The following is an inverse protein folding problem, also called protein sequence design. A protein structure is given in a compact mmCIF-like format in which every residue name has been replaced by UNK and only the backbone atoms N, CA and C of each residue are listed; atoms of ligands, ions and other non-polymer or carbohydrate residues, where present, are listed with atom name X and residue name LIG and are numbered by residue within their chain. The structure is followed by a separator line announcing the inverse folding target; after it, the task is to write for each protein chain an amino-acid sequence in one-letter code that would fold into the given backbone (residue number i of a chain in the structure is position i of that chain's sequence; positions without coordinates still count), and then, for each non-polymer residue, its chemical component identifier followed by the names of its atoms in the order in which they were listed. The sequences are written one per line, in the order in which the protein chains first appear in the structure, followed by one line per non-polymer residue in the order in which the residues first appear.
data_IF_488982343963
#
_entry.id   IF_488982343963
#
_cell.length_a   1.000
_cell.length_b   1.000
_cell.length_c   1.000
_cell.angle_alpha   90.00
_cell.angle_beta   90.00
_cell.angle_gamma   90.00
#
_symmetry.space_group_name_H-M   'P 1'
#
loop_
_entity.id
_entity.type
_entity.pdbx_description
1 polymer ?
#
# COMPACT_ATOMS: atom_id res chain seq x y z
N UNK A 1 68.49 -18.87 13.87
CA UNK A 1 67.40 -18.42 14.70
C UNK A 1 66.32 -18.75 14.28
N UNK A 2 65.94 -19.71 14.82
CA UNK A 2 65.10 -19.97 16.06
C UNK A 2 63.44 -19.11 16.24
N UNK A 3 62.60 -20.25 16.46
CA UNK A 3 62.12 -21.30 17.26
C UNK A 3 60.32 -21.80 16.69
N UNK A 4 60.26 -22.85 16.31
CA UNK A 4 59.23 -23.91 17.01
C UNK A 4 58.55 -23.23 17.95
N UNK A 5 56.70 -23.84 17.67
CA UNK A 5 56.24 -25.00 18.47
C UNK A 5 54.58 -24.62 18.05
N UNK A 6 54.26 -25.59 16.98
CA UNK A 6 53.52 -27.11 17.21
C UNK A 6 52.47 -27.35 18.36
N UNK A 7 51.38 -27.71 18.29
CA UNK A 7 50.64 -28.74 18.20
C UNK A 7 49.16 -28.81 18.85
N UNK A 8 48.24 -29.58 18.56
CA UNK A 8 48.39 -31.28 17.76
C UNK A 8 47.12 -31.47 17.84
N UNK A 9 47.05 -32.20 16.66
CA UNK A 9 46.09 -33.57 16.28
C UNK A 9 45.10 -33.72 16.43
N UNK A 10 43.82 -34.31 15.56
CA UNK A 10 42.79 -35.47 15.54
C UNK A 10 43.86 -36.56 15.73
N UNK A 11 43.21 -37.81 16.41
CA UNK A 11 42.88 -38.39 14.88
C UNK A 11 41.52 -39.57 15.71
N UNK A 12 40.70 -39.81 15.26
CA UNK A 12 39.79 -41.41 14.54
C UNK A 12 39.21 -42.39 15.87
N UNK A 13 38.10 -42.37 15.69
CA UNK A 13 37.71 -43.84 15.50
C UNK A 13 37.58 -45.10 17.21
N UNK A 14 36.50 -45.48 17.63
CA UNK A 14 35.87 -46.75 17.98
C UNK A 14 34.26 -47.22 18.49
N UNK A 15 33.81 -47.72 18.25
CA UNK A 15 33.06 -48.96 18.74
C UNK A 15 31.38 -48.17 19.37
N UNK A 16 30.04 -48.80 18.71
CA UNK A 16 29.18 -49.72 19.46
C UNK A 16 28.98 -49.61 21.00
N UNK A 17 28.18 -49.22 21.23
CA UNK A 17 27.50 -49.83 22.36
C UNK A 17 25.66 -49.47 22.51
N UNK A 18 24.62 -50.68 22.04
CA UNK A 18 23.15 -49.92 22.54
C UNK A 18 23.30 -50.26 23.96
N UNK A 19 22.06 -49.41 24.41
CA UNK A 19 20.93 -49.42 25.62
C UNK A 19 19.47 -48.72 24.84
N UNK A 20 18.49 -49.52 24.61
CA UNK A 20 17.51 -50.11 25.42
C UNK A 20 16.76 -48.83 26.52
N UNK A 21 15.37 -48.73 25.67
CA UNK A 21 13.87 -48.31 26.13
C UNK A 21 13.13 -49.15 25.40
N UNK A 22 12.73 -50.42 25.65
CA UNK A 22 11.44 -50.67 26.10
C UNK A 22 10.57 -50.19 25.64
N UNK A 23 9.36 -50.57 24.60
CA UNK A 23 8.31 -50.25 24.56
C UNK A 23 7.41 -51.55 24.45
N UNK A 24 6.47 -51.82 25.53
CA UNK A 24 5.71 -52.59 25.44
C UNK A 24 4.14 -53.09 24.45
N UNK A 25 4.54 -54.62 24.11
CA UNK A 25 3.47 -54.45 22.77
C UNK A 25 2.03 -54.50 23.40
N UNK A 26 0.98 -54.39 22.25
CA UNK A 26 -0.08 -55.20 22.25
C UNK A 26 -0.69 -55.47 20.57
N UNK A 27 -0.42 -57.02 20.52
CA UNK A 27 -0.76 -57.53 19.52
C UNK A 27 -2.50 -57.74 18.89
N UNK A 28 -2.61 -57.94 17.95
CA UNK A 28 -3.60 -58.82 17.42
C UNK A 28 -3.75 -58.46 15.98
N UNK A 29 -3.07 -59.67 15.07
CA UNK A 29 -4.39 -60.65 14.07
C UNK A 29 -4.72 -60.37 12.86
N UNK A 30 -4.36 -60.86 12.12
CA UNK A 30 -4.57 -61.83 11.12
C UNK A 30 -4.13 -61.48 9.18
N UNK A 31 -3.89 -62.38 8.72
CA UNK A 31 -3.33 -62.46 7.30
C UNK A 31 -4.76 -61.62 6.92
N UNK A 32 -4.35 -61.57 4.83
CA UNK A 32 -3.42 -62.34 3.80
C UNK A 32 -3.48 -61.73 3.23
N UNK A 33 -2.68 -61.39 2.10
CA UNK A 33 -1.74 -62.35 1.00
C UNK A 33 -1.05 -61.37 -0.29
N UNK A 34 0.10 -62.45 -0.59
CA UNK A 34 0.85 -61.60 -1.60
C UNK A 34 0.67 -62.03 -3.00
N UNK A 35 0.61 -61.11 -3.68
CA UNK A 35 1.06 -61.42 -5.22
C UNK A 35 2.10 -60.57 -5.85
N UNK A 36 3.28 -60.87 -6.21
CA UNK A 36 3.84 -60.00 -7.06
C UNK A 36 4.06 -59.68 -7.92
N UNK A 37 4.36 -57.81 -8.93
CA UNK A 37 5.46 -57.51 -10.35
C UNK A 37 4.92 -58.42 -11.58
N UNK A 38 4.72 -57.91 -12.98
CA UNK A 38 6.04 -57.08 -13.13
C UNK A 38 5.52 -55.61 -13.90
N UNK A 39 6.78 -54.88 -14.07
CA UNK A 39 6.73 -53.68 -15.22
C UNK A 39 6.44 -53.68 -16.66
N UNK A 40 5.90 -52.52 -16.75
CA UNK A 40 6.75 -51.61 -17.77
C UNK A 40 5.81 -50.21 -17.66
N UNK A 41 6.46 -49.05 -17.92
CA UNK A 41 5.93 -47.71 -18.06
C UNK A 41 5.65 -47.27 -19.81
N UNK A 42 5.04 -45.89 -20.22
CA UNK A 42 4.53 -44.97 -19.24
C UNK A 42 3.03 -44.70 -19.74
N UNK A 43 2.47 -44.08 -18.77
CA UNK A 43 1.18 -43.60 -18.77
C UNK A 43 0.83 -42.02 -19.64
N UNK A 44 0.75 -41.68 -20.37
CA UNK A 44 -0.03 -40.24 -20.49
C UNK A 44 -1.51 -40.21 -19.45
N UNK A 45 -1.59 -39.17 -19.01
CA UNK A 45 -2.71 -39.20 -17.88
C UNK A 45 -2.70 -37.13 -18.79
N UNK A 46 -3.74 -37.02 -19.62
CA UNK A 46 -4.24 -35.67 -19.48
C UNK A 46 -5.38 -35.63 -18.91
N UNK A 47 -4.97 -34.31 -17.73
CA UNK A 47 -6.35 -34.29 -16.98
C UNK A 47 -7.29 -33.12 -17.80
N UNK A 48 -8.26 -33.62 -18.30
CA UNK A 48 -9.33 -33.02 -18.64
C UNK A 48 -9.94 -32.23 -17.07
N UNK A 49 -9.90 -30.82 -17.53
CA UNK A 49 -10.56 -30.17 -16.23
C UNK A 49 -11.80 -29.67 -16.65
N UNK A 50 -13.10 -30.32 -16.15
CA UNK A 50 -14.52 -29.57 -16.74
C UNK A 50 -14.84 -28.57 -15.43
N UNK A 51 -14.69 -27.38 -15.48
CA UNK A 51 -15.41 -26.64 -14.64
C UNK A 51 -16.64 -25.82 -15.30
N UNK A 52 -17.60 -26.54 -15.21
CA UNK A 52 -19.28 -26.08 -15.12
C UNK A 52 -19.46 -24.69 -14.06
N UNK A 53 -18.76 -23.76 -14.71
CA UNK A 53 -19.30 -22.14 -13.99
C UNK A 53 -21.26 -21.96 -14.21
N UNK A 54 -21.84 -22.35 -13.37
CA UNK A 54 -23.30 -22.18 -13.28
C UNK A 54 -23.17 -20.51 -12.56
N UNK A 55 -23.48 -19.33 -13.76
CA UNK A 55 -24.02 -18.09 -13.23
C UNK A 55 -25.45 -18.40 -12.94
N UNK A 56 -26.15 -18.19 -11.75
CA UNK A 56 -27.39 -18.04 -11.53
C UNK A 56 -27.99 -16.54 -11.23
N UNK A 57 -28.49 -16.53 -12.10
CA UNK A 57 -28.94 -14.64 -12.50
C UNK A 57 -30.53 -14.71 -11.62
N UNK A 58 -30.61 -14.35 -10.09
CA UNK A 58 -31.98 -13.95 -9.90
C UNK A 58 -32.68 -12.94 -10.52
N UNK A 59 -33.78 -13.35 -10.92
CA UNK A 59 -34.62 -12.02 -11.48
C UNK A 59 -35.65 -12.11 -10.01
N UNK A 60 -35.94 -10.77 -9.58
CA UNK A 60 -36.95 -10.44 -8.74
C UNK A 60 -37.82 -9.22 -9.29
N UNK A 61 -39.05 -9.36 -9.77
CA UNK A 61 -40.14 -8.55 -9.26
C UNK A 61 -41.49 -9.33 -8.88
N UNK A 62 -42.51 -8.39 -7.95
CA UNK A 62 -43.54 -9.01 -7.80
C UNK A 62 -43.49 -9.92 -6.60
N UNK A 63 -44.00 -9.87 -5.61
CA UNK A 63 -45.48 -8.86 -4.91
C UNK A 63 -45.42 -8.61 -3.44
N UNK A 64 -46.40 -7.75 -2.98
CA UNK A 64 -47.23 -7.64 -2.06
C UNK A 64 -47.26 -8.92 -0.99
N UNK A 65 -47.92 -7.25 -0.06
CA UNK A 65 -48.63 -7.83 0.99
C UNK A 65 -48.15 -8.44 2.00
N UNK A 66 -48.31 -8.40 3.58
CA UNK A 66 -49.53 -7.25 3.91
C UNK A 66 -49.12 -7.27 5.48
N UNK A 67 -49.24 -6.10 6.74
CA UNK A 67 -49.64 -6.47 7.93
C UNK A 67 -48.96 -6.44 9.17
N UNK A 68 -48.95 -6.21 10.21
CA UNK A 68 -49.63 -5.36 11.57
C UNK A 68 -48.82 -4.86 12.64
N UNK A 69 -48.83 -3.36 13.31
CA UNK A 69 -50.03 -2.02 13.62
C UNK A 69 -49.67 -2.44 15.18
N UNK A 70 -49.63 -1.97 15.78
CA UNK A 70 -50.09 -1.15 16.90
C UNK A 70 -48.46 -1.12 18.26
N UNK A 71 -48.62 -0.53 19.49
CA UNK A 71 -49.23 0.24 19.63
C UNK A 71 -48.45 1.61 20.66
N UNK A 72 -47.98 2.72 20.56
CA UNK A 72 -48.49 4.00 21.47
C UNK A 72 -48.26 4.37 22.86
N UNK A 73 -48.12 5.66 23.33
CA UNK A 73 -48.36 6.95 22.68
C UNK A 73 -47.54 8.18 23.90
N UNK A 74 -48.06 9.49 23.18
CA UNK A 74 -48.17 11.01 24.55
C UNK A 74 -47.02 11.52 24.73
N UNK A 75 -46.78 12.64 24.25
CA UNK A 75 -48.09 14.13 24.02
C UNK A 75 -47.66 15.64 23.83
N UNK A 76 -48.29 16.29 23.31
CA UNK A 76 -48.70 17.99 23.45
C UNK A 76 -47.57 18.95 23.53
N UNK A 77 -47.40 20.13 22.56
CA UNK A 77 -49.01 20.20 22.25
C UNK A 77 -48.66 22.32 22.01
N UNK A 78 -49.08 22.96 20.99
CA UNK A 78 -49.19 24.62 20.45
C UNK A 78 -48.49 24.83 19.64
N UNK A 79 -49.08 25.47 18.46
CA UNK A 79 -49.38 26.61 17.90
C UNK A 79 -48.71 28.27 18.38
N UNK A 80 -48.71 28.94 17.39
CA UNK A 80 -48.84 29.75 16.12
C UNK A 80 -48.39 30.66 14.49
N UNK A 81 -49.08 30.33 13.59
CA UNK A 81 -49.46 31.14 12.90
C UNK A 81 -48.81 32.28 12.56
N UNK A 82 -48.68 32.95 11.28
CA UNK A 82 -49.31 33.08 9.94
C UNK A 82 -48.80 33.32 8.47
N UNK A 83 -48.92 33.07 7.52
CA UNK A 83 -49.05 33.59 6.38
C UNK A 83 -47.59 33.38 5.48
N UNK A 84 -47.52 33.54 4.10
CA UNK A 84 -48.64 33.37 3.02
C UNK A 84 -47.05 32.92 1.74
N UNK A 85 -47.43 31.53 0.91
CA UNK A 85 -47.42 31.26 -0.76
C UNK A 85 -46.32 30.54 -0.96
N UNK A 86 -46.57 29.61 -1.29
CA UNK A 86 -45.96 28.47 -2.72
C UNK A 86 -44.83 29.17 -3.97
N UNK A 87 -44.35 28.60 -4.58
CA UNK A 87 -43.33 27.00 -4.62
C UNK A 87 -42.31 26.53 -5.46
N UNK A 88 -42.04 25.50 -5.19
CA UNK A 88 -40.85 24.88 -5.55
C UNK A 88 -39.75 25.77 -6.07
N UNK A 89 -38.31 25.15 -5.43
CA UNK A 89 -37.19 25.03 -6.11
C UNK A 89 -36.17 24.23 -5.17
N UNK A 90 -35.50 22.78 -5.60
CA UNK A 90 -34.75 22.06 -5.03
C UNK A 90 -33.24 22.67 -5.77
N UNK A 91 -32.68 23.08 -4.76
CA UNK A 91 -31.26 23.25 -4.78
C UNK A 91 -30.24 22.41 -5.32
N UNK A 92 -29.12 22.88 -6.38
CA UNK A 92 -28.33 22.38 -6.89
C UNK A 92 -27.26 22.20 -6.04
N UNK A 93 -26.23 21.26 -6.22
CA UNK A 93 -24.98 21.34 -4.87
C UNK A 93 -24.22 20.76 -5.90
N UNK A 94 -23.32 21.93 -6.48
CA UNK A 94 -22.23 21.74 -7.05
C UNK A 94 -21.02 21.44 -6.55
N UNK A 95 -20.85 20.04 -7.11
CA UNK A 95 -19.44 19.60 -6.73
C UNK A 95 -18.59 19.97 -7.74
N UNK A 96 -17.46 21.12 -7.18
CA UNK A 96 -16.65 21.91 -7.57
C UNK A 96 -15.15 20.47 -8.12
N UNK A 97 -15.06 20.60 -9.03
CA UNK A 97 -13.79 19.97 -9.60
C UNK A 97 -12.28 20.40 -9.47
N UNK A 98 -11.76 20.66 -8.53
CA UNK A 98 -10.30 21.11 -8.68
C UNK A 98 -9.57 20.65 -9.98
N UNK A 99 -9.35 22.01 -10.80
CA UNK A 99 -8.69 22.03 -11.63
C UNK A 99 -7.13 22.11 -11.50
N UNK A 100 -6.19 20.80 -12.04
CA UNK A 100 -4.56 20.80 -12.09
C UNK A 100 -3.92 22.34 -12.95
N UNK A 101 -3.30 22.88 -11.85
CA UNK A 101 -2.60 24.19 -12.04
C UNK A 101 -1.51 23.33 -13.12
N UNK A 102 -1.13 24.11 -14.35
CA UNK A 102 -0.14 23.64 -15.28
C UNK A 102 0.47 24.76 -14.71
N UNK A 103 2.12 24.93 -14.42
CA UNK A 103 2.70 26.01 -14.32
C UNK A 103 3.81 25.51 -15.91
N UNK A 104 4.23 26.78 -16.57
CA UNK A 104 5.12 26.73 -17.72
C UNK A 104 6.58 26.43 -17.08
N UNK A 105 6.66 25.77 -18.64
CA UNK A 105 8.25 25.62 -18.18
C UNK A 105 9.19 26.92 -19.00
N UNK A 106 10.30 27.50 -18.06
CA UNK A 106 11.34 28.28 -18.61
C UNK A 106 12.04 27.42 -19.61
N UNK A 107 12.44 27.93 -20.81
CA UNK A 107 12.99 27.43 -21.65
C UNK A 107 14.88 28.28 -21.88
N UNK A 108 15.51 27.47 -22.44
CA UNK A 108 17.07 27.68 -21.94
C UNK A 108 18.08 27.31 -21.24
N UNK A 109 18.51 26.48 -20.93
CA UNK A 109 19.99 26.31 -20.15
C UNK A 109 20.27 24.59 -20.09
N UNK A 110 20.84 24.31 -20.66
CA UNK A 110 21.87 22.98 -20.22
C UNK A 110 22.68 23.69 -19.43
N UNK A 111 22.37 23.39 -18.02
CA UNK A 111 23.46 22.97 -16.80
C UNK A 111 23.66 21.96 -16.79
N UNK A 112 25.12 21.79 -16.44
CA UNK A 112 25.81 20.58 -16.48
C UNK A 112 25.12 19.55 -15.15
N UNK A 113 24.50 18.77 -15.20
CA UNK A 113 24.13 17.67 -13.89
C UNK A 113 24.95 16.83 -13.62
N UNK A 114 25.89 17.14 -12.97
CA UNK A 114 26.67 16.65 -11.65
C UNK A 114 25.97 16.92 -10.59
N UNK A 115 24.47 17.18 -10.65
CA UNK A 115 23.87 16.84 -9.61
C UNK A 115 22.96 15.94 -9.55
N UNK A 116 23.87 14.85 -9.02
CA UNK A 116 22.71 13.60 -8.33
C UNK A 116 22.62 14.16 -7.21
N UNK A 117 21.09 14.40 -7.14
CA UNK A 117 20.42 14.43 -6.42
C UNK A 117 20.96 13.59 -5.15
N UNK A 118 21.80 13.98 -4.02
CA UNK A 118 22.12 12.61 -2.89
C UNK A 118 20.97 12.40 -2.41
N UNK A 119 20.27 11.82 -2.78
CA UNK A 119 18.99 10.87 -1.94
C UNK A 119 19.79 10.63 -0.45
N UNK A 120 20.78 10.44 -0.54
CA UNK A 120 21.81 10.17 1.25
C UNK A 120 21.91 10.70 1.75
N UNK A 121 21.62 12.35 1.69
CA UNK A 121 21.94 13.20 3.00
C UNK A 121 20.56 13.21 3.84
N UNK A 122 20.68 13.52 5.31
CA UNK A 122 19.24 13.91 5.68
C UNK A 122 18.90 15.22 5.12
N UNK A 123 16.98 15.24 5.24
CA UNK A 123 17.14 16.51 5.51
C UNK A 123 17.73 17.54 5.94
N UNK A 124 17.46 19.15 5.71
CA UNK A 124 18.24 19.98 6.34
C UNK A 124 17.99 20.15 7.96
N UNK A 125 18.58 20.21 8.75
CA UNK A 125 18.14 20.15 10.00
C UNK A 125 18.03 19.05 10.45
N UNK A 126 18.02 17.82 10.18
CA UNK A 126 17.73 16.91 10.71
C UNK A 126 19.00 15.62 10.87
N UNK A 127 19.23 14.78 11.64
CA UNK A 127 20.16 13.68 12.00
C UNK A 127 20.22 12.64 10.63
N UNK A 128 21.10 11.97 10.38
CA UNK A 128 20.96 10.92 9.36
C UNK A 128 20.25 9.29 9.96
N UNK A 129 19.97 8.87 9.45
CA UNK A 129 19.27 7.61 10.02
C UNK A 129 20.36 6.25 10.25
N UNK A 130 21.58 6.42 9.92
CA UNK A 130 22.54 5.92 10.38
C UNK A 130 22.73 6.01 12.03
N UNK A 131 22.74 6.95 12.17
CA UNK A 131 23.69 7.77 13.63
C UNK A 131 21.58 7.84 14.69
N UNK A 132 20.71 8.06 14.23
CA UNK A 132 19.88 7.58 14.79
C UNK A 132 19.71 5.82 15.03
N UNK A 133 19.86 5.07 14.27
CA UNK A 133 20.59 3.53 14.71
C UNK A 133 20.94 2.84 15.61
N UNK A 134 22.09 3.75 15.24
CA UNK A 134 23.46 3.99 16.39
C UNK A 134 23.08 4.22 18.12
N UNK A 135 22.32 5.32 18.01
CA UNK A 135 21.97 5.64 19.63
C UNK A 135 20.68 4.88 20.08
N UNK A 136 19.80 4.32 18.91
CA UNK A 136 19.23 3.11 19.71
C UNK A 136 19.77 1.83 19.82
N UNK A 137 20.36 1.78 19.25
CA UNK A 137 21.48 0.46 19.43
C UNK A 137 22.14 0.34 20.76
N UNK A 138 22.50 1.78 21.41
CA UNK A 138 22.74 2.09 22.74
C UNK A 138 21.94 2.45 23.98
N UNK A 139 20.74 1.97 23.34
CA UNK A 139 19.77 3.00 24.36
C UNK A 139 19.28 4.17 24.68
N UNK A 140 19.75 4.76 23.88
CA UNK A 140 19.03 5.75 23.64
C UNK A 140 18.12 6.71 23.22
N UNK A 141 17.55 7.59 23.66
CA UNK A 141 15.95 8.17 22.93
C UNK A 141 16.58 8.39 21.43
N UNK A 142 15.66 8.54 20.48
CA UNK A 142 16.14 9.62 19.07
C UNK A 142 14.48 10.42 19.34
N UNK A 143 14.62 11.35 18.71
CA UNK A 143 13.35 12.41 18.21
C UNK A 143 12.76 11.75 16.98
N UNK A 144 11.86 11.08 17.07
CA UNK A 144 10.91 11.25 15.64
C UNK A 144 10.09 11.76 15.22
N UNK A 145 9.95 12.31 13.92
CA UNK A 145 8.57 13.26 13.41
C UNK A 145 8.16 12.72 12.69
N UNK A 146 7.06 12.95 12.05
CA UNK A 146 6.12 13.01 10.75
C UNK A 146 5.79 14.30 10.01
N UNK A 147 5.57 13.97 9.06
CA UNK A 147 5.44 15.24 8.19
C UNK A 147 4.33 16.10 9.01
N UNK A 148 4.10 17.24 8.50
CA UNK A 148 3.30 18.21 8.87
C UNK A 148 1.84 18.31 8.20
N UNK A 149 1.57 17.37 7.70
CA UNK A 149 0.21 16.96 7.37
C UNK A 149 -0.25 16.27 8.00
N UNK A 150 0.40 15.02 8.75
CA UNK A 150 -0.08 14.04 9.41
C UNK A 150 -0.16 14.43 10.89
N UNK A 151 0.06 14.18 11.77
CA UNK A 151 0.17 14.92 13.63
C UNK A 151 0.88 15.73 13.26
N UNK A 152 2.09 16.48 12.59
CA UNK A 152 3.11 17.09 13.04
C UNK A 152 3.60 17.59 14.30
N UNK A 153 4.04 16.23 14.94
CA UNK A 153 4.45 15.96 16.28
C UNK A 153 5.46 15.11 16.00
N UNK A 154 6.20 14.97 17.40
CA UNK A 154 7.44 14.47 17.67
C UNK A 154 7.55 13.24 19.14
N UNK A 155 7.88 12.25 18.77
CA UNK A 155 8.19 10.79 19.69
C UNK A 155 9.44 10.76 20.09
N UNK A 156 9.60 10.61 21.81
CA UNK A 156 10.67 10.16 21.61
C UNK A 156 10.97 8.65 22.00
N UNK A 157 11.79 8.23 20.91
CA UNK A 157 11.41 6.41 20.19
C UNK A 157 12.93 5.87 21.44
N UNK A 158 12.70 4.99 22.00
CA UNK A 158 13.90 4.28 22.28
C UNK A 158 13.65 2.54 21.80
N UNK A 159 14.55 1.53 22.12
CA UNK A 159 14.66 0.00 22.04
C UNK A 159 14.03 -0.62 23.29
N UNK A 160 12.67 -1.23 23.76
CA UNK A 160 11.75 -1.90 24.83
C UNK A 160 12.74 -2.45 25.61
N UNK A 161 13.55 -3.30 25.11
CA UNK A 161 14.81 -4.48 25.49
C UNK A 161 15.58 -3.63 26.19
N UNK A 162 15.76 -2.05 26.09
CA UNK A 162 16.98 -1.55 26.83
C UNK A 162 16.40 -0.62 27.82
N UNK A 163 14.89 -0.53 28.02
CA UNK A 163 13.83 0.64 28.88
C UNK A 163 14.80 0.79 30.41
N UNK A 164 14.99 1.69 30.82
CA UNK A 164 15.35 1.87 32.32
C UNK A 164 14.30 3.18 33.06
N UNK A 165 14.54 2.69 34.54
CA UNK A 165 13.68 3.68 35.59
C UNK A 165 14.16 5.35 34.80
N UNK A 166 15.15 5.34 34.93
CA UNK A 166 15.40 6.80 34.37
C UNK A 166 14.96 7.50 32.93
N UNK A 167 15.12 5.92 32.11
CA UNK A 167 14.31 6.60 30.90
C UNK A 167 12.98 6.79 30.87
N UNK A 168 12.31 5.70 32.03
CA UNK A 168 10.88 6.25 32.11
C UNK A 168 10.61 7.72 32.73
N UNK A 169 11.71 7.80 33.46
CA UNK A 169 10.93 9.31 34.02
C UNK A 169 11.42 10.12 33.19
N UNK A 170 12.71 10.51 32.55
CA UNK A 170 12.58 11.41 31.46
C UNK A 170 11.40 11.66 30.72
N UNK A 171 10.50 10.32 29.62
CA UNK A 171 9.26 10.32 29.38
C UNK A 171 8.45 11.08 29.82
N UNK A 172 8.24 10.54 30.93
CA UNK A 172 7.35 11.31 32.05
C UNK A 172 7.47 12.56 32.45
N UNK A 173 8.76 13.35 32.48
CA UNK A 173 9.06 14.90 32.42
C UNK A 173 8.99 15.36 31.23
N UNK A 174 9.09 15.34 30.01
CA UNK A 174 9.16 15.63 29.24
C UNK A 174 8.06 15.28 28.10
N UNK A 175 7.17 13.80 28.17
CA UNK A 175 6.05 13.46 27.07
C UNK A 175 4.60 13.52 27.65
N UNK A 176 3.85 13.61 27.20
CA UNK A 176 2.48 13.27 27.54
C UNK A 176 1.91 12.48 28.53
N UNK A 177 3.02 11.43 28.95
CA UNK A 177 2.74 9.76 29.38
C UNK A 177 2.21 8.99 29.46
N UNK A 178 1.28 9.12 28.34
CA UNK A 178 0.98 8.13 27.91
C UNK A 178 2.39 7.22 27.14
N UNK A 179 2.88 6.40 27.77
CA UNK A 179 3.88 5.61 27.39
C UNK A 179 3.21 4.36 26.08
N UNK A 180 3.65 4.42 25.61
CA UNK A 180 3.47 3.18 24.55
C UNK A 180 4.31 1.97 23.88
N UNK A 181 3.72 0.96 23.76
CA UNK A 181 5.07 -0.13 23.17
C UNK A 181 4.29 -0.59 22.02
N UNK A 182 5.15 -0.75 20.70
CA UNK A 182 4.83 -1.08 19.52
C UNK A 182 5.18 -2.37 19.46
N UNK A 183 4.85 -2.79 18.79
CA UNK A 183 4.94 -4.73 19.07
C UNK A 183 4.51 -5.12 17.42
N UNK A 184 4.67 -6.29 17.34
CA UNK A 184 4.44 -7.20 16.11
C UNK A 184 3.22 -7.68 16.81
N UNK A 185 2.46 -7.90 15.62
CA UNK A 185 1.61 -8.92 15.47
C UNK A 185 1.56 -10.62 15.92
N UNK A 186 2.49 -11.13 16.11
CA UNK A 186 2.82 -12.52 16.50
C UNK A 186 2.84 -12.35 18.14
N UNK A 187 3.52 -11.39 18.65
CA UNK A 187 3.94 -11.10 19.76
C UNK A 187 2.41 -10.60 20.77
N UNK A 188 2.00 -9.73 20.03
CA UNK A 188 0.42 -9.45 20.86
C UNK A 188 -0.12 -10.49 20.75
N UNK A 189 -0.64 -11.64 19.77
CA UNK A 189 -1.20 -13.05 19.84
C UNK A 189 -0.74 -13.71 21.08
N UNK A 190 0.47 -14.14 20.88
CA UNK A 190 1.68 -14.69 22.14
C UNK A 190 1.13 -13.90 23.37
N UNK A 191 0.91 -12.97 23.65
CA UNK A 191 0.31 -12.34 25.00
C UNK A 191 -0.76 -12.11 25.25
N UNK A 192 -1.67 -12.51 24.08
CA UNK A 192 -3.04 -12.17 24.48
C UNK A 192 -3.53 -10.78 24.34
N UNK A 193 -2.65 -9.88 23.71
CA UNK A 193 -3.23 -8.33 23.44
C UNK A 193 -4.24 -8.43 22.57
N UNK A 194 -5.19 -8.12 22.53
CA UNK A 194 -6.30 -7.97 21.60
C UNK A 194 -6.26 -6.47 21.57
N UNK A 195 -7.07 -5.71 20.35
CA UNK A 195 -7.01 -4.11 20.10
C UNK A 195 -7.98 -3.82 21.24
N UNK A 196 -8.06 -2.64 21.75
CA UNK A 196 -9.00 -2.14 22.68
C UNK A 196 -9.83 -1.91 21.89
N UNK A 197 -10.38 -1.64 20.87
CA UNK A 197 -11.63 -1.53 19.99
C UNK A 197 -11.07 -1.71 19.18
N UNK A 198 -12.81 -2.43 18.24
CA UNK A 198 -12.06 -3.28 16.50
C UNK A 198 -11.93 -2.25 15.37
N UNK A 199 -11.06 -2.74 14.65
CA UNK A 199 -10.88 -1.91 13.79
C UNK A 199 -11.56 -0.96 13.20
N UNK A 200 -13.13 -1.37 12.62
CA UNK A 200 -13.82 -1.47 12.60
C UNK A 200 -14.71 -0.16 12.30
N UNK A 201 -14.71 0.11 13.93
CA UNK A 201 -15.19 0.71 15.09
C UNK A 201 -14.00 2.15 16.03
N UNK A 202 -12.82 1.72 15.35
CA UNK A 202 -11.57 2.87 15.56
C UNK A 202 -12.06 3.97 14.38
N UNK A 203 -12.34 5.41 15.78
CA UNK A 203 -13.26 6.39 14.73
C UNK A 203 -11.93 7.41 15.05
N UNK A 204 -10.81 6.71 15.62
CA UNK A 204 -9.33 7.45 15.81
C UNK A 204 -9.12 8.21 14.44
N UNK A 205 -8.46 9.41 14.32
CA UNK A 205 -8.50 10.25 13.27
C UNK A 205 -7.40 9.68 12.02
N UNK A 206 -6.59 8.75 12.89
CA UNK A 206 -5.32 8.07 12.19
C UNK A 206 -5.38 6.84 12.80
N UNK A 207 -6.30 5.78 13.15
CA UNK A 207 -6.63 4.74 13.92
C UNK A 207 -5.63 4.27 13.96
N UNK A 208 -5.03 4.48 15.48
CA UNK A 208 -3.64 3.97 16.07
C UNK A 208 -4.22 2.57 16.34
N UNK A 209 -3.58 1.82 16.61
CA UNK A 209 -3.49 0.37 17.10
C UNK A 209 -3.66 -0.11 18.45
N UNK A 210 -4.38 0.80 19.51
CA UNK A 210 -4.11 0.66 20.76
C UNK A 210 -4.73 -0.94 20.96
N UNK A 211 -3.83 -1.82 22.11
CA UNK A 211 -4.68 -2.85 22.36
C UNK A 211 -4.58 -2.39 24.12
N UNK A 212 -5.20 -3.72 25.08
CA UNK A 212 -5.68 -3.53 26.20
C UNK A 212 -4.49 -3.06 27.16
N UNK A 213 -4.65 -2.18 27.73
CA UNK A 213 -3.28 -1.93 28.54
C UNK A 213 -2.89 -2.43 29.20
N UNK A 214 -1.30 -2.66 29.67
CA UNK A 214 -1.04 -3.75 30.96
C UNK A 214 -0.04 -2.82 31.77
N UNK A 215 -0.19 -4.06 32.51
CA UNK A 215 0.97 -4.21 34.14
C UNK A 215 1.55 -5.40 34.25
N UNK A 216 3.26 -5.16 34.30
CA UNK A 216 4.05 -6.76 34.88
C UNK A 216 3.46 -7.12 36.51
N UNK A 217 2.81 -8.07 36.12
CA UNK A 217 2.13 -8.89 37.50
C UNK A 217 3.04 -8.75 38.75
N UNK A 218 4.49 -8.92 38.50
CA UNK A 218 5.29 -9.68 39.28
C UNK A 218 6.20 -8.51 39.12
N UNK A 219 6.95 -7.59 40.01
CA UNK A 219 8.18 -6.58 40.11
C UNK A 219 7.74 -5.32 40.16
N UNK A 220 6.35 -5.32 40.18
CA UNK A 220 5.80 -4.60 40.34
C UNK A 220 4.83 -4.12 41.76
N UNK A 221 4.31 -2.71 41.43
CA UNK A 221 3.02 -2.34 43.04
C UNK A 221 2.03 -1.75 42.54
N UNK A 222 1.97 -0.48 42.08
CA UNK A 222 0.81 0.15 40.93
C UNK A 222 0.70 -0.06 40.03
N UNK A 223 2.17 -0.29 38.91
CA UNK A 223 2.15 0.17 37.71
C UNK A 223 2.72 1.52 37.02
N UNK A 224 2.52 2.10 38.06
CA UNK A 224 2.37 3.97 37.20
C UNK A 224 3.71 4.61 37.86
N UNK A 225 4.88 3.74 38.56
CA UNK A 225 6.08 4.50 39.05
C UNK A 225 6.92 4.06 37.70
N UNK A 226 8.22 5.14 37.42
CA UNK A 226 9.11 4.80 36.34
C UNK A 226 9.78 4.02 36.18
N UNK A 227 9.81 3.00 37.23
CA UNK A 227 10.44 1.78 37.99
C UNK A 227 9.25 0.58 37.56
N UNK A 228 8.58 0.83 38.07
CA UNK A 228 6.99 -0.24 37.36
C UNK A 228 6.70 -0.48 35.84
N UNK A 229 7.05 0.75 35.16
CA UNK A 229 6.61 1.38 34.04
C UNK A 229 7.66 0.26 33.00
N UNK A 230 9.12 0.90 33.62
CA UNK A 230 10.42 -0.28 32.70
C UNK A 230 10.41 -1.37 33.36
N UNK A 231 9.58 -1.75 34.06
CA UNK A 231 9.66 -3.64 34.64
C UNK A 231 8.46 -4.43 33.33
N UNK A 232 7.14 -3.47 33.52
CA UNK A 232 6.15 -3.83 32.19
C UNK A 232 7.02 -3.45 30.80
N UNK A 233 7.81 -2.83 30.91
CA UNK A 233 8.27 -2.37 29.20
C UNK A 233 9.35 -3.55 28.98
N UNK A 234 10.00 -3.74 29.58
CA UNK A 234 11.02 -4.96 29.95
C UNK A 234 10.25 -6.48 29.81
N UNK A 235 9.14 -6.80 30.69
CA UNK A 235 8.13 -8.31 30.38
C UNK A 235 7.43 -8.02 29.21
N UNK A 236 7.18 -6.80 28.39
CA UNK A 236 6.30 -6.81 27.03
C UNK A 236 7.54 -7.23 25.94
N UNK A 237 8.80 -6.66 26.06
CA UNK A 237 10.30 -6.94 25.66
C UNK A 237 10.76 -8.45 25.23
N UNK A 238 10.20 -8.81 26.34
CA UNK A 238 10.77 -10.99 26.54
C UNK A 238 9.69 -11.82 25.63
N UNK A 239 10.89 -12.46 24.56
CA UNK A 239 10.22 -13.39 24.25
C UNK A 239 10.02 -14.39 24.85
N UNK A 240 10.20 -14.63 26.28
CA UNK A 240 9.90 -15.67 27.36
C UNK A 240 8.69 -15.36 28.28
N UNK A 241 8.15 -13.83 28.04
CA UNK A 241 6.94 -13.74 28.63
C UNK A 241 6.09 -14.38 28.26
N UNK A 242 4.37 -14.88 29.51
CA UNK A 242 3.20 -14.72 28.99
C UNK A 242 2.48 -14.44 29.19
N UNK A 243 0.81 -14.55 28.88
CA UNK A 243 -0.09 -13.94 28.92
C UNK A 243 -0.59 -13.51 30.73
N UNK A 244 -0.26 -14.24 31.51
CA UNK A 244 -0.52 -14.67 32.45
C UNK A 244 0.74 -13.66 33.67
N UNK A 245 2.15 -13.45 32.45
CA UNK A 245 2.99 -12.25 33.57
C UNK A 245 2.46 -10.85 33.42
N UNK A 246 0.76 -10.41 33.01
CA UNK A 246 0.63 -9.48 32.93
C UNK A 246 -0.84 -9.02 33.55
N UNK A 247 -1.04 -7.68 34.29
CA UNK A 247 -2.22 -7.90 34.40
C UNK A 247 -3.19 -6.51 33.71
N UNK A 248 -4.50 -6.90 33.44
CA UNK A 248 -4.89 -6.19 32.07
C UNK A 248 -6.37 -5.86 33.40
N UNK A 249 -6.63 -4.02 33.33
CA UNK A 249 -5.33 -3.13 32.65
C UNK A 249 -4.69 -2.83 33.58
N UNK A 250 -3.97 -1.81 32.73
CA UNK A 250 -2.68 -1.48 33.44
C UNK A 250 -2.29 -0.24 32.98
N UNK A 251 -0.88 0.40 33.11
CA UNK A 251 -0.72 1.63 32.61
C UNK A 251 0.42 1.52 31.78
N UNK A 252 0.45 0.91 30.84
CA UNK A 252 1.46 0.64 29.54
C UNK A 252 0.30 0.64 28.39
N UNK A 253 0.58 1.29 27.43
CA UNK A 253 -0.15 0.87 25.90
C UNK A 253 0.51 0.21 24.85
N UNK A 254 0.27 -1.33 24.57
CA UNK A 254 0.58 -1.59 23.75
C UNK A 254 0.52 -1.07 22.39
N UNK A 255 0.49 -1.11 21.45
CA UNK A 255 0.29 -0.62 20.26
C UNK A 255 0.61 -1.81 19.09
N UNK A 256 -0.25 -2.01 18.26
CA UNK A 256 -0.26 -3.18 17.24
C UNK A 256 0.74 -2.75 15.75
N UNK A 257 1.80 -3.01 15.66
CA UNK A 257 2.69 -2.92 14.23
C UNK A 257 2.12 -3.61 13.25
N UNK A 258 2.17 -2.59 12.20
CA UNK A 258 1.55 -2.88 10.43
C UNK A 258 2.40 -3.39 10.24
N UNK A 259 2.64 -4.30 9.79
CA UNK A 259 3.60 -5.35 8.68
C UNK A 259 3.78 -4.92 7.17
N UNK A 260 5.17 -4.57 7.11
CA UNK A 260 5.66 -3.50 6.01
C UNK A 260 5.86 -2.30 6.67
N UNK A 261 5.78 -1.96 8.21
CA UNK A 261 6.35 -0.42 8.54
C UNK A 261 6.17 0.87 8.27
N UNK A 262 6.79 1.53 8.25
CA UNK A 262 6.92 3.11 7.56
C UNK A 262 6.54 2.88 6.01
N UNK A 263 7.13 1.83 5.70
CA UNK A 263 6.76 1.84 4.24
C UNK A 263 5.54 1.35 3.57
N UNK A 264 4.52 1.18 4.46
CA UNK A 264 3.21 0.52 4.64
C UNK A 264 2.30 1.48 5.34
N UNK A 265 2.75 2.34 6.23
CA UNK A 265 1.88 3.31 7.20
C UNK A 265 3.12 4.06 7.41
N UNK A 266 3.06 5.73 7.02
CA UNK A 266 4.13 6.30 8.17
C UNK A 266 3.53 7.12 8.93
N UNK A 267 4.17 6.52 10.36
CA UNK A 267 3.38 6.64 10.86
C UNK A 267 4.53 6.28 12.54
N UNK A 268 4.43 6.66 13.57
CA UNK A 268 5.59 6.78 15.35
C UNK A 268 5.66 4.99 15.52
N UNK A 269 4.19 4.50 15.44
CA UNK A 269 4.17 3.52 15.41
C UNK A 269 5.30 2.39 15.07
N UNK A 270 4.58 2.76 13.60
CA UNK A 270 5.77 1.66 12.62
C UNK A 270 7.32 2.46 12.60
N UNK A 271 7.73 3.54 12.91
CA UNK A 271 8.69 3.94 12.78
C UNK A 271 9.82 3.30 14.19
N UNK A 272 9.03 3.52 15.28
CA UNK A 272 9.60 2.95 16.85
C UNK A 272 10.18 1.55 16.25
N UNK A 273 9.47 0.50 15.66
CA UNK A 273 9.98 -0.30 15.64
C UNK A 273 10.53 -1.00 14.64
N UNK A 274 10.60 -0.26 13.41
CA UNK A 274 11.67 -0.31 12.50
C UNK A 274 13.12 0.13 12.47
N UNK A 275 13.31 1.34 13.33
CA UNK A 275 14.81 1.65 13.77
C UNK A 275 15.26 0.72 14.96
N UNK A 276 14.16 -0.28 15.93
CA UNK A 276 15.14 -1.05 16.61
C UNK A 276 15.13 -2.15 15.64
N UNK A 277 14.51 -2.70 14.77
CA UNK A 277 14.83 -3.70 14.02
C UNK A 277 15.98 -3.29 12.95
N UNK A 278 16.24 -2.12 12.51
CA UNK A 278 17.75 -1.42 11.71
C UNK A 278 18.34 -1.83 13.26
N UNK A 279 18.37 -1.41 14.04
CA UNK A 279 19.42 -1.72 15.31
C UNK A 279 19.86 -2.84 15.66
N UNK A 280 19.25 -3.73 14.87
CA UNK A 280 19.73 -5.35 15.40
C UNK A 280 19.25 -5.72 16.88
N UNK A 281 18.27 -5.24 16.93
CA UNK A 281 17.58 -5.53 18.19
C UNK A 281 16.24 -6.22 18.45
N UNK A 282 15.31 -6.69 19.35
CA UNK A 282 13.99 -7.15 19.30
C UNK A 282 13.16 -6.27 18.89
N UNK A 283 11.96 -6.40 18.36
CA UNK A 283 10.93 -5.52 17.28
C UNK A 283 10.42 -4.86 18.19
N UNK A 284 10.49 -4.58 19.21
CA UNK A 284 9.62 -4.03 20.13
C UNK A 284 9.89 -2.36 20.66
N UNK A 285 9.03 -1.45 20.57
CA UNK A 285 9.88 -0.20 20.39
C UNK A 285 8.84 0.93 21.38
N UNK A 286 9.50 1.33 22.41
CA UNK A 286 8.56 2.73 23.09
C UNK A 286 8.71 3.89 22.42
N UNK A 287 7.66 4.29 22.81
CA UNK A 287 7.12 5.51 22.21
C UNK A 287 6.03 6.61 23.04
N UNK A 288 6.30 7.71 22.96
CA UNK A 288 5.60 8.40 23.97
C UNK A 288 5.79 10.42 23.01
N UNK A 289 4.72 10.64 22.69
CA UNK A 289 4.74 12.33 22.13
C UNK A 289 4.98 13.00 23.06
N UNK A 290 6.08 14.16 22.57
CA UNK A 290 6.51 15.19 23.54
C UNK A 290 5.85 16.64 23.54
N UNK A 291 5.46 16.81 24.80
CA UNK A 291 4.77 17.97 25.26
C UNK A 291 5.42 18.94 25.20
N UNK A 292 5.06 20.78 25.23
CA UNK A 292 5.41 21.66 25.30
C UNK A 292 5.76 21.99 26.80
N UNK A 293 6.30 23.24 27.37
CA UNK A 293 5.64 23.89 28.84
C UNK A 293 4.75 24.28 29.04
N UNK A 294 4.23 24.65 28.17
CA UNK A 294 2.61 25.33 27.95
C UNK A 294 1.59 24.24 28.07
N UNK A 295 2.19 22.93 27.77
CA UNK A 295 1.11 21.73 27.89
C UNK A 295 0.41 21.47 26.55
N UNK A 296 0.85 22.02 25.42
CA UNK A 296 0.45 21.77 24.04
C UNK A 296 1.51 20.88 23.48
N UNK A 297 1.42 20.70 22.07
CA UNK A 297 2.26 19.43 21.67
C UNK A 297 3.13 20.36 21.14
N UNK A 298 4.48 19.66 21.36
CA UNK A 298 6.07 20.28 20.83
C UNK A 298 5.71 20.19 19.16
N UNK A 299 6.08 21.27 18.62
CA UNK A 299 5.88 21.24 17.21
C UNK A 299 7.90 21.49 16.78
N UNK A 300 7.81 21.40 15.41
CA UNK A 300 9.20 21.09 14.99
C UNK A 300 10.25 22.11 15.24
N UNK A 301 10.40 23.68 15.27
CA UNK A 301 11.29 24.37 16.34
C UNK A 301 11.65 24.03 17.40
N UNK A 302 10.48 23.54 18.73
CA UNK A 302 10.58 23.15 19.60
C UNK A 302 11.27 22.17 20.13
N UNK A 303 10.76 21.21 18.99
CA UNK A 303 11.37 19.91 19.11
C UNK A 303 13.23 19.83 18.55
N UNK A 304 13.38 20.40 18.00
CA UNK A 304 14.85 20.87 17.71
C UNK A 304 15.37 21.53 18.87
N UNK A 305 14.71 22.38 19.37
CA UNK A 305 15.58 22.97 20.38
C UNK A 305 15.66 22.10 21.45
N UNK A 306 14.38 21.07 22.12
CA UNK A 306 14.67 20.05 22.68
C UNK A 306 15.60 18.72 22.37
N UNK A 307 15.81 18.52 21.77
CA UNK A 307 16.74 17.89 20.69
C UNK A 307 17.97 17.82 21.44
N UNK A 308 18.52 19.68 21.14
CA UNK A 308 19.62 19.84 20.76
C UNK A 308 20.04 19.85 22.56
N UNK A 309 19.32 20.80 23.27
CA UNK A 309 19.00 20.77 25.02
C UNK A 309 19.32 19.83 25.62
N UNK A 310 19.20 18.13 25.31
CA UNK A 310 18.79 16.54 25.30
C UNK A 310 19.80 15.97 24.85
N UNK A 311 20.58 16.51 24.33
CA UNK A 311 21.91 15.71 23.52
C UNK A 311 21.20 14.51 22.41
N UNK A 312 19.92 14.84 21.96
CA UNK A 312 19.73 13.78 20.89
C UNK A 312 18.98 14.00 19.92
N UNK A 313 19.34 12.88 19.10
CA UNK A 313 19.04 12.66 17.66
C UNK A 313 17.51 12.90 17.35
N UNK A 314 17.40 13.73 15.65
CA UNK A 314 16.48 14.26 15.54
C UNK A 314 16.11 13.66 14.11
N UNK A 315 14.80 13.03 13.53
CA UNK A 315 14.75 11.98 12.54
C UNK A 315 13.36 12.74 12.06
N UNK A 316 13.14 12.42 10.49
CA UNK A 316 11.76 12.34 10.19
C UNK A 316 11.39 10.87 9.18
N UNK A 317 10.53 10.35 9.94
CA UNK A 317 10.15 9.37 8.85
C UNK A 317 9.87 9.29 7.46
N UNK A 318 9.82 10.54 6.88
CA UNK A 318 10.39 10.52 5.21
C UNK A 318 12.10 10.33 5.04
N UNK A 319 12.47 10.60 5.81
CA UNK A 319 14.12 10.09 6.17
C UNK A 319 14.25 8.84 6.12
N UNK A 320 13.09 8.29 6.93
CA UNK A 320 13.31 6.49 7.34
C UNK A 320 13.00 5.97 6.51
N UNK A 321 11.32 6.77 5.60
CA UNK A 321 11.05 5.59 4.45
C UNK A 321 12.20 6.06 3.54
N UNK A 322 12.60 6.97 3.33
CA UNK A 322 14.17 7.28 1.96
C UNK A 322 15.08 5.98 2.39
N UNK A 323 15.61 5.74 3.90
CA UNK A 323 16.59 5.25 3.90
C UNK A 323 16.54 3.37 3.48
N UNK A 324 14.92 3.24 3.87
CA UNK A 324 14.81 2.17 4.08
C UNK A 324 14.52 1.74 2.77
N UNK A 325 13.71 2.23 1.85
CA UNK A 325 13.79 2.21 0.29
C UNK A 325 14.97 1.84 -0.40
N UNK A 326 15.89 2.49 0.09
CA UNK A 326 17.22 2.27 -0.50
C UNK A 326 18.06 0.72 0.11
N UNK A 327 18.33 0.57 1.79
CA UNK A 327 18.98 -0.19 2.59
C UNK A 327 18.15 -1.62 2.14
N UNK A 328 16.85 -1.64 1.95
CA UNK A 328 16.00 -3.12 2.14
C UNK A 328 16.14 -3.55 0.72
N UNK A 329 15.94 -4.83 0.79
CA UNK A 329 15.62 -5.81 -0.66
C UNK A 329 13.94 -5.83 -0.70
N UNK A 330 13.36 -4.76 -1.32
CA UNK A 330 11.85 -5.04 -1.51
C UNK A 330 11.23 -5.44 -2.08
N UNK A 331 12.08 -6.19 -3.09
CA UNK A 331 11.50 -6.82 -3.98
C UNK A 331 12.03 -8.66 -4.59
N UNK A 332 11.26 -9.29 -4.82
CA UNK A 332 11.86 -11.20 -5.02
C UNK A 332 11.49 -11.26 -6.05
N UNK A 333 12.29 -11.80 -7.44
CA UNK A 333 12.20 -12.37 -8.50
C UNK A 333 11.80 -13.54 -8.08
N UNK A 334 10.42 -13.48 -8.44
CA UNK A 334 9.47 -14.56 -8.99
C UNK A 334 10.03 -15.70 -9.85
N UNK A 335 9.83 -15.20 -10.81
CA UNK A 335 10.06 -16.49 -12.50
C UNK A 335 10.56 -15.54 -13.47
N UNK A 336 11.51 -16.02 -14.56
CA UNK A 336 11.78 -15.03 -16.07
C UNK A 336 11.53 -16.37 -16.67
N UNK A 337 11.00 -15.48 -18.21
CA UNK A 337 10.67 -16.03 -19.52
C UNK A 337 11.71 -15.86 -20.52
N UNK A 338 11.74 -16.43 -21.66
CA UNK A 338 12.31 -15.51 -23.28
C UNK A 338 10.37 -15.19 -23.59
N UNK A 339 10.82 -13.59 -23.95
CA UNK A 339 9.47 -13.26 -24.73
C UNK A 339 9.88 -13.26 -26.23
N UNK A 340 9.29 -13.77 -27.31
CA UNK A 340 9.58 -13.23 -29.01
C UNK A 340 8.89 -11.96 -29.13
N UNK A 341 9.62 -10.68 -29.59
CA UNK A 341 8.95 -9.33 -29.96
C UNK A 341 9.19 -9.04 -31.34
N UNK A 342 8.55 -8.45 -31.83
CA UNK A 342 9.16 -7.61 -33.44
C UNK A 342 10.67 -7.08 -33.25
N UNK A 343 10.77 -6.45 -32.11
CA UNK A 343 12.03 -5.89 -31.90
C UNK A 343 13.54 -6.93 -30.95
N UNK A 344 13.08 -8.39 -31.69
CA UNK A 344 13.92 -9.02 -31.18
C UNK A 344 13.42 -9.64 -29.68
N UNK A 345 14.24 -10.87 -29.29
CA UNK A 345 14.05 -11.12 -28.19
C UNK A 345 14.18 -10.49 -26.83
N UNK A 346 13.25 -10.62 -25.82
CA UNK A 346 13.97 -10.25 -24.69
C UNK A 346 13.62 -11.30 -23.54
N UNK A 347 14.02 -11.29 -22.30
CA UNK A 347 14.09 -12.03 -21.24
C UNK A 347 13.30 -11.05 -20.24
N UNK A 348 12.01 -11.12 -20.12
CA UNK A 348 11.29 -10.79 -18.99
C UNK A 348 11.48 -11.11 -17.68
N UNK A 349 11.87 -10.66 -16.37
CA UNK A 349 11.97 -11.36 -15.04
C UNK A 349 10.78 -10.40 -14.87
N UNK A 350 10.38 -11.46 -13.97
CA UNK A 350 8.76 -10.79 -13.08
C UNK A 350 9.93 -10.72 -11.46
N UNK A 351 9.08 -9.60 -11.15
CA UNK A 351 9.75 -9.51 -9.46
C UNK A 351 8.54 -9.17 -8.74
N UNK A 352 8.46 -9.48 -7.90
CA UNK A 352 7.10 -9.33 -6.69
C UNK A 352 7.48 -8.38 -5.60
N UNK A 353 6.81 -7.50 -5.91
CA UNK A 353 6.75 -6.36 -4.52
C UNK A 353 6.80 -7.34 -3.16
N UNK A 354 7.26 -7.00 -1.75
CA UNK A 354 7.13 -7.93 -0.56
C UNK A 354 6.23 -6.85 -0.11
N UNK A 355 6.01 -5.43 -0.53
CA UNK A 355 4.75 -5.03 0.65
C UNK A 355 3.35 -4.61 0.46
N UNK A 356 3.38 -5.05 -1.11
CA UNK A 356 1.66 -4.98 -1.90
C UNK A 356 1.78 -6.12 -2.96
N UNK A 357 2.64 -6.74 -2.93
CA UNK A 357 2.65 -8.35 -3.68
C UNK A 357 2.42 -8.38 -5.37
N UNK A 358 2.10 -6.87 -5.48
CA UNK A 358 2.45 -6.57 -7.08
C UNK A 358 3.60 -7.05 -7.68
N UNK A 359 3.38 -7.68 -8.84
CA UNK A 359 4.32 -8.16 -9.90
C UNK A 359 4.80 -7.20 -10.98
N UNK A 360 6.23 -6.75 -10.60
CA UNK A 360 6.31 -5.71 -11.77
C UNK A 360 7.52 -6.84 -12.94
N UNK A 361 7.85 -6.30 -13.87
CA UNK A 361 8.28 -6.97 -15.11
C UNK A 361 9.22 -6.00 -15.64
N UNK A 362 10.69 -6.49 -15.54
CA UNK A 362 12.42 -5.86 -15.97
C UNK A 362 12.06 -6.87 -17.49
N UNK A 363 11.96 -6.11 -18.25
CA UNK A 363 12.21 -6.72 -20.14
C UNK A 363 13.71 -6.51 -20.29
N UNK A 364 14.45 -7.28 -20.49
CA UNK A 364 15.73 -7.24 -20.44
C UNK A 364 16.89 -7.66 -22.24
N UNK A 365 17.56 -6.97 -22.57
CA UNK A 365 17.97 -7.67 -23.85
C UNK A 365 19.26 -7.75 -23.69
N UNK A 366 19.87 -8.73 -23.81
CA UNK A 366 21.63 -8.84 -24.01
C UNK A 366 21.78 -9.33 -22.37
N UNK A 367 23.20 -8.98 -22.25
CA UNK A 367 23.11 -9.54 -20.77
C UNK A 367 23.55 -8.07 -20.05
N UNK A 368 23.20 -7.73 -18.53
CA UNK A 368 23.37 -6.73 -18.10
C UNK A 368 25.46 -6.46 -17.48
N UNK A 369 26.12 -7.74 -17.03
CA UNK A 369 27.26 -7.68 -16.86
C UNK A 369 26.98 -6.72 -15.32
N UNK A 370 28.08 -6.05 -15.16
CA UNK A 370 28.58 -5.00 -14.01
C UNK A 370 27.35 -4.01 -13.44
N UNK A 371 26.18 -3.78 -14.15
CA UNK A 371 25.16 -2.44 -14.39
C UNK A 371 25.43 -1.66 -14.90
N UNK A 372 27.00 -0.97 -15.15
CA UNK A 372 27.60 -0.01 -15.59
C UNK A 372 27.04 0.25 -17.02
N UNK A 373 26.88 1.75 -17.33
CA UNK A 373 26.35 1.94 -18.94
C UNK A 373 25.30 0.99 -19.31
N UNK A 374 23.93 1.01 -18.76
CA UNK A 374 23.00 0.20 -19.30
C UNK A 374 22.01 1.51 -19.62
N UNK A 375 21.51 0.98 -20.72
CA UNK A 375 20.18 1.93 -21.48
C UNK A 375 18.96 0.91 -20.98
N UNK A 376 18.66 2.65 -19.76
CA UNK A 376 17.04 1.69 -18.59
C UNK A 376 16.05 2.74 -18.65
N UNK A 377 15.14 2.25 -19.26
CA UNK A 377 13.83 2.80 -19.70
C UNK A 377 12.33 2.36 -18.37
N UNK A 378 12.38 3.30 -17.89
CA UNK A 378 11.39 3.00 -16.27
C UNK A 378 10.02 3.11 -16.93
N UNK A 379 8.88 2.61 -17.05
CA UNK A 379 7.63 2.57 -17.67
C UNK A 379 7.19 1.97 -16.77
N UNK A 380 6.13 3.51 -15.95
CA UNK A 380 4.53 3.26 -15.45
C UNK A 380 3.26 3.00 -16.04
N UNK A 381 2.71 2.02 -15.76
CA UNK A 381 1.61 1.09 -16.93
C UNK A 381 0.69 2.02 -16.99
N UNK A 382 0.27 2.16 -18.42
CA UNK A 382 -1.01 2.86 -18.29
C UNK A 382 -2.14 1.49 -19.06
N UNK A 383 -2.48 1.21 -18.75
CA UNK A 383 -3.53 0.11 -19.07
C UNK A 383 -4.64 0.39 -20.74
N UNK A 384 -5.03 1.97 -20.23
CA UNK A 384 -5.03 2.34 -21.87
C UNK A 384 -4.51 2.88 -22.95
N UNK A 385 -3.08 3.23 -22.75
CA UNK A 385 -2.30 3.33 -23.53
C UNK A 385 -1.51 2.39 -24.40
N UNK A 386 -1.51 1.32 -23.13
CA UNK A 386 -0.37 0.17 -23.44
C UNK A 386 -1.29 -1.13 -24.18
N UNK A 387 -2.36 -1.44 -23.60
CA UNK A 387 -2.96 -2.28 -24.03
C UNK A 387 -4.24 -2.11 -24.83
N UNK A 388 -4.96 -0.85 -24.80
CA UNK A 388 -6.01 -0.95 -26.20
C UNK A 388 -5.37 0.39 -26.68
N UNK A 389 -4.34 0.34 -26.85
CA UNK A 389 -3.61 1.44 -27.91
C UNK A 389 -4.28 3.30 -27.55
N UNK A 390 -4.41 3.63 -26.63
CA UNK A 390 -5.43 5.16 -26.31
C UNK A 390 -4.92 6.01 -27.03
N UNK A 391 -5.63 6.42 -28.12
CA UNK A 391 -5.16 7.71 -28.97
C UNK A 391 -4.49 8.93 -27.94
N UNK A 392 -5.12 8.99 -27.08
CA UNK A 392 -5.03 10.25 -26.27
C UNK A 392 -2.98 9.92 -26.27
N UNK A 393 -2.54 8.98 -25.52
CA UNK A 393 -1.24 9.09 -25.63
C UNK A 393 -0.34 8.87 -26.87
N UNK A 394 -1.11 8.53 -27.81
CA UNK A 394 -0.34 8.93 -29.16
C UNK A 394 -0.52 10.26 -29.57
N UNK A 395 -0.81 11.54 -29.19
CA UNK A 395 -1.19 12.68 -29.11
C UNK A 395 -2.08 13.04 -30.45
N UNK A 396 -2.92 12.36 -30.41
CA UNK A 396 -4.06 12.62 -31.45
C UNK A 396 -5.10 13.65 -31.23
N UNK A 397 -4.70 14.84 -31.71
CA UNK A 397 -5.95 16.05 -30.91
C UNK A 397 -7.20 15.72 -32.10
N UNK A 398 -6.78 15.47 -33.21
CA UNK A 398 -8.14 15.40 -33.74
C UNK A 398 -8.21 13.85 -34.79
N UNK A 399 -9.65 13.39 -35.55
CA UNK A 399 -9.56 12.50 -35.77
C UNK A 399 -10.77 12.11 -36.57
N UNK A 400 -11.09 11.29 -38.08
CA UNK A 400 -12.40 11.13 -38.46
C UNK A 400 -12.87 10.20 -38.05
N UNK A 401 -13.97 9.84 -37.31
CA UNK A 401 -14.77 9.22 -36.60
C UNK A 401 -15.32 8.36 -37.78
N UNK A 402 -14.82 6.66 -37.64
CA UNK A 402 -15.93 5.95 -38.66
C UNK A 402 -17.00 5.04 -37.23
N UNK A 403 -18.03 5.88 -37.65
CA UNK A 403 -19.37 5.36 -36.76
C UNK A 403 -20.86 5.78 -37.53
N UNK A 404 -21.82 4.40 -37.33
CA UNK A 404 -23.14 4.86 -37.88
C UNK A 404 -23.84 5.11 -36.72
N UNK A 405 -23.54 5.65 -35.41
CA UNK A 405 -24.13 6.24 -34.06
C UNK A 405 -24.01 7.28 -34.01
N UNK A 406 -24.87 8.33 -33.86
CA UNK A 406 -24.38 9.90 -33.97
C UNK A 406 -24.21 9.99 -31.90
N UNK A 407 -24.35 9.16 -31.13
CA UNK A 407 -24.47 9.60 -29.67
C UNK A 407 -23.22 8.99 -29.47
N UNK A 408 -22.37 7.95 -30.09
CA UNK A 408 -20.80 8.32 -30.26
C UNK A 408 -20.39 9.29 -30.68
N UNK A 409 -20.38 10.03 -31.73
CA UNK A 409 -20.03 10.85 -32.10
C UNK A 409 -20.19 12.18 -31.15
N UNK A 410 -20.97 12.56 -30.11
CA UNK A 410 -21.18 13.34 -29.37
C UNK A 410 -20.42 13.52 -28.00
N UNK A 411 -20.34 11.92 -27.83
CA UNK A 411 -20.04 11.57 -26.28
C UNK A 411 -18.58 11.63 -26.31
N UNK A 412 -17.87 11.42 -27.58
CA UNK A 412 -16.10 11.79 -27.83
C UNK A 412 -16.06 12.94 -27.65
N UNK A 413 -16.32 13.90 -27.97
CA UNK A 413 -16.06 15.15 -28.04
C UNK A 413 -16.08 15.40 -26.50
N UNK A 414 -16.80 15.12 -25.49
CA UNK A 414 -16.72 15.71 -23.97
C UNK A 414 -15.25 15.08 -23.15
N UNK A 415 -14.38 14.63 -24.40
CA UNK A 415 -12.77 13.84 -23.63
C UNK A 415 -11.93 14.57 -24.64
N UNK A 416 -12.03 16.32 -25.18
CA UNK A 416 -11.17 16.80 -25.73
C UNK A 416 -10.46 16.07 -27.09
N UNK A 417 -11.13 15.26 -27.60
CA UNK A 417 -10.71 14.94 -28.55
C UNK A 417 -11.89 15.77 -29.99
N UNK A 418 -10.84 16.13 -30.53
CA UNK A 418 -11.95 17.34 -31.90
C UNK A 418 -12.01 16.06 -32.90
N UNK A 419 -13.05 15.63 -33.32
CA UNK A 419 -13.53 15.03 -34.62
C UNK A 419 -13.76 16.12 -35.78
N UNK A 420 -12.66 15.77 -36.79
CA UNK A 420 -12.90 16.63 -37.70
C UNK A 420 -14.09 16.04 -38.70
N UNK A 421 -14.60 15.00 -38.77
CA UNK A 421 -15.26 14.33 -39.59
C UNK A 421 -15.83 12.92 -39.30
N UNK A 422 -16.95 12.58 -39.81
CA UNK A 422 -17.26 11.36 -39.52
C UNK A 422 -17.63 10.45 -41.66
N UNK A 423 -16.91 9.51 -40.99
CA UNK A 423 -16.78 8.22 -41.75
C UNK A 423 -18.14 7.16 -41.56
N UNK A 424 -19.30 6.62 -42.78
CA UNK A 424 -20.43 5.90 -42.21
C UNK A 424 -19.53 4.70 -42.85
N UNK A 425 -20.04 3.93 -41.91
CA UNK A 425 -20.00 2.30 -42.01
C UNK A 425 -21.08 1.76 -43.00
N UNK A 426 -20.65 1.43 -44.82
CA UNK A 426 -21.81 0.71 -44.83
C UNK A 426 -22.26 -0.41 -45.20
N UNK A 427 -23.36 -0.60 -44.48
CA UNK A 427 -23.53 -2.27 -44.63
C UNK A 427 -24.94 -2.49 -45.14
N UNK A 428 -24.46 -3.47 -46.47
CA UNK A 428 -25.47 -3.90 -47.39
C UNK A 428 -27.02 -4.43 -46.41
N UNK A 429 -28.38 -4.15 -46.88
CA UNK A 429 -29.20 -4.03 -46.11
C UNK A 429 -29.96 -5.62 -46.32
N UNK A 430 -29.96 -6.57 -46.06
CA UNK A 430 -30.17 -8.04 -46.45
C UNK A 430 -32.16 -7.90 -45.78
N UNK A 431 -32.62 -8.95 -45.92
CA UNK A 431 -33.93 -9.81 -45.22
C UNK A 431 -33.83 -9.92 -44.12
N UNK A 432 -32.55 -10.40 -43.51
CA UNK A 432 -32.42 -10.59 -42.09
C UNK A 432 -32.04 -9.54 -41.10
N UNK A 433 -31.08 -8.65 -41.28
CA UNK A 433 -30.61 -7.44 -40.73
C UNK A 433 -32.08 -6.01 -40.66
N UNK A 434 -32.32 -6.31 -41.85
CA UNK A 434 -33.44 -5.04 -42.22
C UNK A 434 -34.42 -4.27 -41.06
N UNK A 435 -34.56 -5.52 -40.09
CA UNK A 435 -35.71 -5.11 -38.65
C UNK A 435 -34.41 -4.23 -37.83
N UNK A 436 -33.35 -4.97 -37.46
CA UNK A 436 -32.45 -4.56 -36.98
C UNK A 436 -31.31 -3.49 -37.36
N UNK A 437 -31.33 -3.02 -38.40
CA UNK A 437 -31.05 -2.06 -38.79
C UNK A 437 -32.03 -0.91 -38.88
N UNK A 438 -33.30 -1.06 -39.00
CA UNK A 438 -34.60 -0.08 -38.95
C UNK A 438 -34.15 0.20 -37.19
N UNK A 439 -34.30 -0.83 -36.54
CA UNK A 439 -34.50 -0.55 -35.15
C UNK A 439 -33.27 0.80 -34.88
N UNK A 440 -32.48 0.02 -34.77
CA UNK A 440 -31.04 1.04 -34.59
C UNK A 440 -31.19 2.21 -35.45
N UNK A 441 -31.73 2.82 -36.03
CA UNK A 441 -32.56 4.04 -36.83
C UNK A 441 -33.48 4.86 -36.49
N UNK A 442 -34.14 3.88 -36.24
CA UNK A 442 -35.68 4.60 -35.00
C UNK A 442 -35.14 4.84 -33.57
N UNK A 443 -34.44 4.12 -33.13
CA UNK A 443 -34.48 4.00 -31.71
C UNK A 443 -33.45 4.64 -31.19
N UNK A 444 -32.57 4.89 -32.38
CA UNK A 444 -30.99 5.16 -32.24
C UNK A 444 -30.13 6.40 -32.76
N UNK A 445 -31.20 6.92 -33.41
CA UNK A 445 -30.74 7.91 -34.72
C UNK A 445 -29.62 7.06 -35.55
N UNK A 446 -29.69 5.66 -35.51
CA UNK A 446 -28.63 5.60 -36.69
C UNK A 446 -28.85 5.67 -38.36
N UNK A 447 -27.81 6.40 -39.09
CA UNK A 447 -27.61 6.53 -40.07
C UNK A 447 -27.40 5.77 -41.17
N UNK A 448 -28.17 5.67 -42.13
CA UNK A 448 -27.75 4.59 -43.57
C UNK A 448 -28.21 5.01 -44.67
N UNK A 449 -27.51 4.58 -45.72
CA UNK A 449 -28.04 4.99 -46.78
C UNK A 449 -27.06 6.17 -47.52
N UNK A 450 -27.17 6.15 -49.45
CA UNK A 450 -26.57 6.91 -50.08
C UNK A 450 -27.11 8.46 -50.42
N UNK A 451 -27.78 8.72 -49.20
CA UNK A 451 -27.76 10.22 -49.19
C UNK A 451 -27.27 10.79 -47.84
N UNK A 452 -25.77 11.00 -48.79
CA UNK A 452 -24.61 11.83 -47.94
C UNK A 452 -24.67 12.85 -49.02
N UNK A 453 -25.62 14.04 -48.60
CA UNK A 453 -25.06 15.28 -49.27
C UNK A 453 -24.59 16.23 -48.14
N UNK A 454 -23.10 16.07 -48.59
CA UNK A 454 -21.95 16.40 -47.83
C UNK A 454 -22.09 17.93 -48.47
N UNK A 455 -22.30 19.08 -47.83
CA UNK A 455 -22.25 20.08 -48.21
C UNK A 455 -20.51 20.36 -48.60
N UNK A 456 -20.16 20.73 -49.89
CA UNK A 456 -19.00 20.89 -50.65
C UNK A 456 -18.76 22.37 -50.55
N UNK A 457 -18.11 22.21 -49.74
CA UNK A 457 -16.91 23.85 -49.36
C UNK A 457 -16.86 24.02 -51.38
N UNK A 458 -17.10 25.20 -51.95
CA UNK A 458 -16.91 25.93 -52.79
C UNK A 458 -15.50 26.07 -52.88
N UNK A 459 -14.19 25.81 -53.47
CA UNK A 459 -13.48 26.37 -53.55
C UNK A 459 -13.24 27.67 -55.04
N UNK A 460 -13.18 28.67 -54.33
CA UNK A 460 -12.98 29.63 -55.32
C UNK A 460 -11.18 30.30 -55.73
N UNK A 461 -11.16 29.10 -56.41
CA UNK A 461 -9.49 29.31 -57.51
C UNK A 461 -9.79 30.48 -58.03
N UNK A 462 -9.13 31.68 -57.50
CA UNK A 462 -8.43 32.72 -59.09
C UNK A 462 -7.54 32.06 -59.81
N UNK A 463 -8.22 32.04 -61.29
CA UNK A 463 -7.49 32.21 -61.88
C UNK A 463 -8.21 32.85 -63.32
N UNK A 464 -7.58 34.08 -63.66
CA UNK A 464 -8.20 34.63 -65.02
C UNK A 464 -7.69 33.91 -66.04
N UNK A 465 -8.59 34.34 -67.16
CA UNK A 465 -8.30 34.60 -68.49
C UNK A 465 -9.08 35.10 -69.51
N UNK A 466 -7.83 35.93 -70.11
CA UNK A 466 -8.14 36.74 -71.42
C UNK A 466 -9.35 36.49 -72.72
N UNK A 467 -9.93 37.10 -73.32
CA UNK A 467 -9.82 37.42 -74.52
C UNK A 467 -11.47 36.77 -74.90
N UNK A 468 -12.34 37.40 -75.91
CA UNK A 468 -12.81 38.81 -76.39
C UNK A 468 -14.17 38.58 -77.64
N UNK A 469 -14.78 39.88 -77.72
CA UNK A 469 -15.13 39.73 -78.35
C UNK A 469 -16.29 40.79 -79.09
N UNK A 470 -16.34 41.84 -79.53
CA UNK A 470 -17.26 42.71 -80.41
C UNK A 470 -16.50 44.52 -79.31
#
# INVERSE_FOLDING_TARGET
MSSINLSSSSPSTISLARSRLSQSSTTLLHGSHRVSLPSNHPSSFAIKTTGKVKAAVISREDDLLSYTNGNAPLSNGSLTDDRIEDPLKADSVSLGTLAADSAPAPANGFVSEDDDYELDLPTPGFSSIPEAIEDIRQGKFVVVVDDEDRENEGDLVMAAQLATPEAMAFIVKHGTGIVCVSMKDDDLERLRLPLMVNQKENEEKLSTAFTVTVDAKNGTTTGVSARDRATTILALASRDSKPEDFNRPGHIFPLKYREGGVLKRAGHTEASVDLTVLAGLDPVGVLCEIVDDDGSMARLPKLREFAAENNLKIVSIADLIRYRRKSDKLVERSSAARIPTMWGPFTAYCYKSILDGIEHIAMVKGEIGDGQDILVRVHSECLTGDIFGSARDLGVRTMKLMTNNPAKYIGLKGYGLAIVGRVPLLSLITKENKKYLETKRTKMGHMYGLKFKGDVVEKTDDAATTESES
#
